data_IF_408848598618
#
_entry.id   IF_408848598618
#
_cell.length_a   1.000
_cell.length_b   1.000
_cell.length_c   1.000
_cell.angle_alpha   90.00
_cell.angle_beta   90.00
_cell.angle_gamma   90.00
#
_symmetry.space_group_name_H-M   'P 1'
#
loop_
_entity.id
_entity.type
_entity.pdbx_description
1 polymer ?
#
# COMPACT_ATOMS: atom_id res chain seq x y z
N UNK A 1 3.97 34.96 -2.79
CA UNK A 1 4.67 35.07 -2.79
C UNK A 1 5.91 34.73 -3.02
N UNK A 2 6.27 34.53 -4.10
CA UNK A 2 7.07 33.15 -4.85
C UNK A 2 8.55 33.14 -4.63
N UNK A 3 8.38 31.72 -4.20
CA UNK A 3 9.61 31.37 -3.68
C UNK A 3 10.94 31.10 -4.53
N UNK A 4 11.36 32.12 -5.40
CA UNK A 4 12.67 32.10 -5.94
C UNK A 4 13.50 32.61 -4.88
N UNK A 5 14.44 31.87 -5.00
CA UNK A 5 15.91 32.41 -4.45
C UNK A 5 16.68 33.29 -5.48
N UNK A 6 17.20 34.63 -5.05
CA UNK A 6 17.54 35.67 -5.46
C UNK A 6 19.00 35.60 -6.47
N UNK A 7 19.52 34.19 -6.19
CA UNK A 7 21.06 33.93 -6.49
C UNK A 7 21.28 32.74 -7.14
N UNK A 8 20.03 31.67 -6.83
CA UNK A 8 20.85 30.00 -7.35
C UNK A 8 19.78 29.48 -7.80
N UNK A 9 19.57 28.90 -8.84
CA UNK A 9 18.50 27.89 -9.22
C UNK A 9 17.85 26.95 -8.31
N UNK A 10 18.29 27.31 -7.29
CA UNK A 10 17.92 26.24 -6.07
C UNK A 10 16.23 27.11 -5.37
N UNK A 11 15.46 26.61 -5.84
CA UNK A 11 13.82 26.29 -5.16
C UNK A 11 14.01 25.85 -3.87
N UNK A 12 13.75 27.08 -2.48
CA UNK A 12 14.07 26.04 -1.75
C UNK A 12 12.20 25.39 -1.26
N UNK A 13 12.45 24.12 -1.10
CA UNK A 13 11.15 23.76 -0.91
C UNK A 13 10.05 24.07 0.15
N UNK A 14 8.75 24.11 -0.18
CA UNK A 14 8.33 24.56 1.27
C UNK A 14 8.12 24.29 2.20
N UNK A 15 8.20 25.26 3.34
CA UNK A 15 8.73 24.84 4.83
C UNK A 15 7.39 25.43 5.37
N UNK A 16 7.26 24.70 6.81
CA UNK A 16 6.38 25.25 7.68
C UNK A 16 7.10 25.97 8.89
N UNK A 17 7.05 26.99 9.62
CA UNK A 17 7.55 27.69 10.42
C UNK A 17 6.63 27.88 11.66
N UNK A 18 7.61 27.42 12.75
CA UNK A 18 6.41 27.94 13.78
C UNK A 18 7.10 28.69 15.09
N UNK A 19 7.01 29.52 15.54
CA UNK A 19 7.19 30.60 16.14
C UNK A 19 6.52 30.71 17.68
N UNK A 20 7.32 31.29 18.63
CA UNK A 20 6.85 30.69 19.87
C UNK A 20 6.08 29.74 20.42
N UNK A 21 6.32 28.87 20.39
CA UNK A 21 5.84 27.39 20.82
C UNK A 21 6.32 27.16 21.93
N UNK A 22 4.82 26.41 22.56
CA UNK A 22 5.46 26.57 24.68
C UNK A 22 6.38 25.77 24.85
N UNK A 23 7.41 26.05 25.48
CA UNK A 23 8.43 25.97 26.06
C UNK A 23 8.12 24.35 27.14
N UNK A 24 7.25 24.19 27.84
CA UNK A 24 7.38 23.59 29.13
C UNK A 24 6.16 22.50 28.60
N UNK A 25 5.66 22.14 27.63
CA UNK A 25 4.85 21.40 27.18
C UNK A 25 5.15 20.21 26.42
N UNK A 26 5.03 18.98 26.24
CA UNK A 26 5.41 18.00 25.28
C UNK A 26 4.31 18.22 23.71
N UNK A 27 4.94 18.30 22.94
CA UNK A 27 4.51 18.41 21.56
C UNK A 27 4.63 17.42 20.46
N UNK A 28 3.92 16.69 19.98
CA UNK A 28 3.80 16.18 18.82
C UNK A 28 4.27 16.69 17.71
N UNK A 29 5.04 16.40 16.38
CA UNK A 29 5.33 16.86 15.18
C UNK A 29 4.40 15.60 14.21
N UNK A 30 3.18 16.63 14.05
CA UNK A 30 2.85 15.49 12.91
C UNK A 30 2.58 16.16 11.38
N UNK A 31 2.43 15.49 10.21
CA UNK A 31 2.23 16.00 8.98
C UNK A 31 0.61 15.38 8.78
N UNK A 32 0.33 16.78 8.43
CA UNK A 32 -1.18 16.32 7.89
C UNK A 32 -1.43 15.59 6.01
N UNK A 33 -1.32 15.21 5.65
CA UNK A 33 -1.10 14.93 4.32
C UNK A 33 -2.40 13.95 3.86
N UNK A 34 -2.46 13.89 2.42
CA UNK A 34 -3.43 13.37 1.58
C UNK A 34 -3.22 11.78 1.58
N UNK A 35 -4.30 11.05 1.86
CA UNK A 35 -4.46 9.67 2.56
C UNK A 35 -3.88 8.92 1.10
N UNK A 36 -3.41 9.12 -0.18
CA UNK A 36 -2.40 8.11 -0.45
C UNK A 36 -1.03 8.70 -0.77
N UNK A 37 -0.44 9.71 0.38
CA UNK A 37 0.64 9.66 0.39
C UNK A 37 1.50 9.16 1.63
N UNK A 38 2.52 8.77 1.34
CA UNK A 38 3.15 7.48 2.27
C UNK A 38 4.48 8.62 2.29
N UNK A 39 4.46 9.17 3.34
CA UNK A 39 5.51 10.37 4.15
C UNK A 39 5.90 9.44 5.26
N UNK A 40 7.75 9.71 5.26
CA UNK A 40 8.47 9.55 6.16
C UNK A 40 9.36 10.67 6.95
N UNK A 41 9.57 10.88 7.77
CA UNK A 41 10.95 12.21 8.45
C UNK A 41 12.01 10.97 8.08
N UNK A 42 12.89 11.85 6.78
CA UNK A 42 13.92 11.65 6.18
C UNK A 42 15.41 12.12 7.41
N UNK A 43 14.85 13.10 7.76
CA UNK A 43 16.09 13.95 9.15
C UNK A 43 14.99 14.45 10.26
N UNK A 44 15.55 13.82 11.09
CA UNK A 44 14.73 14.37 12.31
C UNK A 44 16.35 13.92 13.70
N UNK A 45 16.31 14.84 14.47
CA UNK A 45 17.09 14.52 15.53
C UNK A 45 16.56 14.24 16.87
N UNK A 46 15.61 14.48 17.17
CA UNK A 46 14.64 15.01 18.43
C UNK A 46 13.78 13.60 17.79
N UNK A 47 13.09 13.12 19.05
CA UNK A 47 12.10 12.22 18.92
C UNK A 47 10.86 13.32 18.59
N UNK A 48 10.02 12.75 17.46
CA UNK A 48 8.97 13.70 16.84
C UNK A 48 7.49 13.50 17.68
N UNK A 49 7.56 12.29 18.41
CA UNK A 49 6.17 12.25 19.48
C UNK A 49 6.08 12.63 20.64
N UNK A 50 7.59 13.02 21.17
CA UNK A 50 7.62 13.40 22.24
C UNK A 50 8.71 14.22 22.50
N UNK A 51 8.23 15.84 21.55
CA UNK A 51 9.30 16.91 21.86
C UNK A 51 8.78 17.70 22.87
N UNK A 52 9.98 18.48 23.84
CA UNK A 52 10.03 19.28 24.60
C UNK A 52 10.59 20.35 24.50
N UNK A 53 10.80 21.80 24.27
CA UNK A 53 11.17 22.88 23.35
C UNK A 53 12.52 23.26 24.59
N UNK A 54 12.33 22.91 26.02
CA UNK A 54 13.04 23.06 26.95
C UNK A 54 14.26 22.80 27.33
N UNK A 55 14.68 21.13 26.82
CA UNK A 55 15.47 20.61 26.33
C UNK A 55 16.52 20.72 25.08
N UNK A 56 15.98 21.38 24.62
CA UNK A 56 16.73 21.86 23.21
C UNK A 56 18.25 22.75 23.48
N UNK A 57 18.93 23.05 24.84
CA UNK A 57 19.74 23.47 25.40
C UNK A 57 20.34 24.88 24.07
N UNK A 58 21.31 24.76 23.27
CA UNK A 58 22.02 25.52 23.05
C UNK A 58 21.49 25.91 21.23
N UNK A 59 20.39 25.31 20.52
CA UNK A 59 19.69 25.30 20.25
C UNK A 59 18.16 25.71 20.15
N UNK A 60 17.92 26.59 19.44
CA UNK A 60 16.72 27.66 19.72
C UNK A 60 15.81 26.76 18.61
N UNK A 61 15.75 26.27 17.62
CA UNK A 61 15.28 25.58 16.54
C UNK A 61 15.01 23.92 16.21
N UNK A 62 13.96 23.20 16.94
CA UNK A 62 14.12 22.02 16.43
C UNK A 62 13.96 21.93 14.53
N UNK A 63 14.56 21.12 14.41
CA UNK A 63 14.21 20.99 12.79
C UNK A 63 13.30 19.23 12.65
N UNK A 64 12.54 19.11 11.44
CA UNK A 64 12.67 17.88 10.99
C UNK A 64 12.15 17.59 9.52
N UNK A 65 12.73 17.13 8.69
CA UNK A 65 12.77 16.99 7.12
C UNK A 65 11.82 15.43 6.83
N UNK A 66 10.99 15.98 5.92
CA UNK A 66 9.79 14.84 5.18
C UNK A 66 9.80 14.57 4.32
N UNK A 67 9.39 13.68 3.91
CA UNK A 67 9.98 12.43 2.03
C UNK A 67 8.92 12.27 1.92
N UNK A 68 8.61 12.45 0.78
CA UNK A 68 7.07 11.51 0.17
C UNK A 68 7.65 10.24 -0.65
N UNK A 69 7.66 9.24 0.36
CA UNK A 69 8.57 8.07 0.00
C UNK A 69 7.97 7.82 -1.29
N UNK A 70 6.39 7.62 -1.25
CA UNK A 70 5.43 7.18 -2.05
C UNK A 70 4.60 7.09 -2.22
N UNK A 71 3.40 6.82 -2.96
CA UNK A 71 2.14 6.95 -3.04
C UNK A 71 1.63 5.98 -3.11
N UNK A 72 0.53 5.34 -2.29
CA UNK A 72 -0.43 4.20 -2.26
C UNK A 72 -1.46 4.12 -3.84
N UNK A 73 -1.11 2.81 -4.55
CA UNK A 73 -2.27 2.65 -5.44
C UNK A 73 -3.28 1.77 -4.62
N UNK A 74 -4.47 1.85 -4.70
CA UNK A 74 -5.49 0.58 -4.08
C UNK A 74 -6.47 0.59 -4.88
N UNK A 75 -6.87 -0.60 -4.90
CA UNK A 75 -8.07 -0.86 -5.89
C UNK A 75 -9.16 -1.88 -5.55
N UNK A 76 -9.82 -2.68 -5.81
CA UNK A 76 -10.81 -4.11 -5.63
C UNK A 76 -10.52 -4.94 -7.03
N UNK A 77 -10.47 -5.94 -6.74
CA UNK A 77 -10.82 -7.17 -7.38
C UNK A 77 -12.12 -7.97 -6.53
N UNK A 78 -13.30 -7.93 -8.02
CA UNK A 78 -14.21 -9.27 -7.67
C UNK A 78 -13.95 -10.63 -8.82
N UNK A 79 -14.65 -11.23 -8.19
CA UNK A 79 -15.31 -12.49 -8.97
C UNK A 79 -16.21 -12.45 -9.66
N UNK A 80 -16.76 -12.49 -11.05
CA UNK A 80 -17.80 -12.82 -11.68
C UNK A 80 -18.97 -13.98 -10.62
N UNK A 81 -19.87 -13.62 -10.23
CA UNK A 81 -21.18 -14.32 -9.20
C UNK A 81 -20.62 -14.79 -8.23
N UNK A 82 -19.30 -14.50 -7.73
CA UNK A 82 -19.17 -15.05 -6.71
C UNK A 82 -18.65 -13.83 -5.80
N UNK A 83 -17.87 -14.64 -4.12
CA UNK A 83 -17.13 -13.06 -3.27
C UNK A 83 -15.63 -13.10 -3.65
N UNK A 84 -15.21 -11.86 -3.16
CA UNK A 84 -14.10 -11.43 -4.14
C UNK A 84 -12.79 -12.32 -3.39
N UNK A 85 -11.69 -12.64 -4.78
CA UNK A 85 -10.94 -13.81 -4.69
C UNK A 85 -9.71 -14.10 -3.71
N UNK A 86 -10.10 -14.19 -2.56
CA UNK A 86 -9.27 -13.96 -1.23
C UNK A 86 -7.96 -14.52 -1.82
N UNK A 87 -6.99 -13.67 -1.31
CA UNK A 87 -5.80 -14.42 -1.17
C UNK A 87 -4.88 -14.72 -2.87
N UNK A 88 -6.15 -14.11 -3.84
CA UNK A 88 -5.33 -13.88 -5.04
C UNK A 88 -4.08 -12.80 -5.12
N UNK A 89 -3.04 -13.56 -5.59
CA UNK A 89 -1.62 -12.96 -5.83
C UNK A 89 -1.74 -11.84 -6.61
N UNK A 90 -0.97 -10.43 -6.90
CA UNK A 90 -1.43 -9.35 -7.81
C UNK A 90 0.44 -9.30 -7.85
N UNK A 91 0.98 -9.25 -8.88
CA UNK A 91 2.29 -8.55 -9.17
C UNK A 91 1.90 -6.87 -9.95
N UNK A 92 3.20 -5.96 -9.49
CA UNK A 92 2.97 -4.79 -10.30
C UNK A 92 4.55 -4.62 -10.61
N UNK A 93 4.54 -3.79 -11.96
CA UNK A 93 6.08 -3.67 -12.20
C UNK A 93 5.66 -2.45 -13.51
N UNK A 94 6.98 -2.33 -14.49
CA UNK A 94 7.23 -1.59 -15.63
C UNK A 94 7.29 -2.40 -16.82
N UNK A 95 7.51 -1.82 -17.74
CA UNK A 95 7.63 -2.69 -18.77
C UNK A 95 9.11 -3.61 -18.96
N UNK A 96 9.84 -3.13 -18.59
CA UNK A 96 11.61 -3.26 -18.21
C UNK A 96 11.65 -4.60 -17.33
N UNK A 97 10.69 -4.08 -16.12
CA UNK A 97 10.87 -5.40 -14.87
C UNK A 97 9.25 -5.27 -14.41
N UNK A 98 8.24 -6.15 -14.84
CA UNK A 98 7.21 -6.92 -14.63
C UNK A 98 6.74 -7.16 -13.45
N UNK A 99 8.03 -7.32 -12.33
CA UNK A 99 7.58 -7.59 -10.97
C UNK A 99 8.52 -6.72 -10.50
N UNK A 100 8.33 -5.47 -9.30
CA UNK A 100 8.77 -4.61 -8.92
C UNK A 100 8.13 -4.52 -7.02
N UNK A 101 6.57 -5.16 -7.20
CA UNK A 101 5.76 -5.15 -5.93
C UNK A 101 4.69 -6.00 -6.06
N UNK A 102 4.45 -6.99 -5.27
CA UNK A 102 3.39 -7.99 -5.19
C UNK A 102 2.42 -7.24 -3.95
N UNK A 103 1.22 -8.23 -3.83
CA UNK A 103 0.39 -8.08 -2.85
C UNK A 103 -0.84 -9.21 -3.35
N UNK A 104 -1.47 -9.41 -1.77
CA UNK A 104 -2.54 -10.13 -1.99
C UNK A 104 -3.88 -9.72 -1.69
N UNK A 105 -4.87 -10.09 -2.68
CA UNK A 105 -6.62 -9.37 -2.84
C UNK A 105 -7.30 -9.91 -1.18
N UNK A 106 -7.39 -8.93 -0.41
CA UNK A 106 -8.16 -9.22 0.89
C UNK A 106 -9.77 -9.54 0.78
N UNK A 107 -9.93 -10.06 1.61
CA UNK A 107 -11.57 -11.14 1.61
C UNK A 107 -12.53 -10.29 2.11
N UNK A 108 -11.93 -8.87 2.26
CA UNK A 108 -13.54 -7.26 2.57
C UNK A 108 -13.36 -6.91 0.69
N UNK A 109 -14.27 -6.76 0.37
CA UNK A 109 -14.63 -6.15 -0.64
C UNK A 109 -13.18 -6.16 -1.66
N UNK A 110 -12.42 -7.15 -1.92
CA UNK A 110 -11.26 -7.25 -2.62
C UNK A 110 -11.02 -6.09 -2.33
N UNK A 111 -10.48 -6.04 -1.70
CA UNK A 111 -9.27 -4.47 -1.14
C UNK A 111 -7.75 -4.99 -1.54
N UNK A 112 -6.99 -4.14 -2.42
CA UNK A 112 -5.42 -4.58 -2.37
C UNK A 112 -4.85 -3.35 -2.46
N UNK A 113 -3.65 -3.50 -2.18
CA UNK A 113 -2.79 -1.67 -1.60
C UNK A 113 -1.45 -2.18 -2.12
N UNK A 114 -0.79 -1.77 -2.86
CA UNK A 114 0.68 -1.24 -3.45
C UNK A 114 1.41 0.06 -3.16
N UNK A 115 2.46 0.23 -3.05
CA UNK A 115 3.61 1.52 -3.23
C UNK A 115 3.59 1.54 -4.73
N UNK A 116 3.66 2.71 -5.40
CA UNK A 116 4.13 3.61 -6.51
C UNK A 116 4.70 4.45 -6.23
N UNK A 117 5.06 4.79 -7.55
CA UNK A 117 5.44 6.24 -7.67
C UNK A 117 4.81 6.66 -9.37
N UNK A 118 4.74 7.85 -9.20
CA UNK A 118 4.40 8.96 -11.10
C UNK A 118 5.18 7.90 -12.09
N UNK A 119 4.29 7.27 -12.99
CA UNK A 119 4.59 6.63 -13.91
C UNK A 119 3.73 5.54 -14.80
N UNK A 120 4.06 4.80 -15.52
CA UNK A 120 2.99 3.70 -16.10
C UNK A 120 3.71 2.46 -15.52
N UNK A 121 2.84 1.76 -14.97
CA UNK A 121 3.13 0.55 -14.19
C UNK A 121 1.91 -0.58 -15.44
N UNK A 122 2.33 -1.61 -14.78
CA UNK A 122 1.25 -2.68 -15.53
C UNK A 122 1.17 -3.89 -14.08
N UNK A 123 -0.33 -3.69 -13.71
CA UNK A 123 -0.56 -5.04 -12.96
C UNK A 123 -1.12 -6.33 -13.69
N UNK A 124 -0.39 -7.31 -12.89
CA UNK A 124 -0.31 -8.69 -13.62
C UNK A 124 -1.28 -9.52 -12.52
N UNK A 125 -1.91 -10.59 -12.72
CA UNK A 125 -2.04 -12.09 -11.22
C UNK A 125 -0.38 -12.55 -11.56
N UNK A 126 -0.16 -12.73 -10.02
CA UNK A 126 1.33 -13.32 -9.54
C UNK A 126 1.47 -14.88 -10.61
N UNK A 127 3.01 -15.25 -11.17
CA UNK A 127 2.81 -16.48 -11.55
C UNK A 127 2.65 -17.53 -10.62
N UNK A 128 1.82 -18.96 -11.11
CA UNK A 128 1.78 -19.87 -10.29
C UNK A 128 0.16 -19.96 -9.97
N UNK A 129 -0.14 -20.48 -8.72
CA UNK A 129 -1.89 -20.66 -8.55
C UNK A 129 -2.60 -19.95 -9.01
N UNK A 130 -2.32 -18.19 -8.51
CA UNK A 130 -3.12 -17.28 -9.16
C UNK A 130 -3.75 -17.16 -10.44
N UNK A 131 -2.26 -17.07 -11.45
CA UNK A 131 -2.51 -16.90 -13.13
C UNK A 131 -2.73 -18.18 -13.35
N UNK A 132 -2.97 -19.39 -12.82
CA UNK A 132 -3.16 -20.95 -13.23
C UNK A 132 -4.74 -20.91 -13.46
N UNK A 133 -5.78 -20.05 -12.74
CA UNK A 133 -7.08 -20.38 -11.78
C UNK A 133 -7.67 -19.47 -12.42
N UNK A 134 -7.43 -18.37 -12.92
CA UNK A 134 -7.92 -16.88 -13.13
C UNK A 134 -7.00 -16.30 -14.22
N UNK A 135 -8.09 -15.52 -14.68
CA UNK A 135 -7.49 -14.49 -15.62
C UNK A 135 -8.36 -13.35 -15.87
N UNK A 136 -7.50 -11.96 -15.82
CA UNK A 136 -8.25 -11.29 -16.49
C UNK A 136 -9.30 -10.70 -17.17
N UNK A 137 -10.59 -9.98 -16.58
CA UNK A 137 -11.63 -9.51 -17.42
C UNK A 137 -10.90 -7.98 -18.34
N UNK A 138 -11.22 -7.75 -19.33
CA UNK A 138 -11.20 -6.06 -19.87
C UNK A 138 -12.33 -5.71 -19.70
N UNK A 139 -12.06 -4.24 -19.37
CA UNK A 139 -13.44 -2.84 -19.01
C UNK A 139 -13.78 -2.76 -20.53
N UNK A 140 -13.33 -3.27 -21.16
CA UNK A 140 -14.05 -3.00 -22.83
C UNK A 140 -15.97 -3.60 -23.05
N UNK A 141 -16.27 -1.75 -23.27
CA UNK A 141 -17.62 -1.79 -23.37
C UNK A 141 -18.15 -2.87 -24.34
N UNK A 142 -18.50 -4.01 -23.96
CA UNK A 142 -19.65 -5.39 -24.63
C UNK A 142 -18.71 -6.19 -24.51
N UNK A 143 -17.10 -6.21 -25.40
CA UNK A 143 -16.38 -7.58 -25.55
C UNK A 143 -15.57 -8.50 -24.83
N UNK A 144 -16.23 -9.48 -23.90
CA UNK A 144 -15.35 -10.45 -23.07
C UNK A 144 -13.96 -10.73 -23.24
N UNK A 145 -12.96 -9.49 -23.92
CA UNK A 145 -11.81 -10.14 -23.61
C UNK A 145 -11.17 -10.08 -22.91
N UNK A 146 -10.19 -11.37 -22.19
CA UNK A 146 -9.48 -11.63 -21.42
C UNK A 146 -8.15 -11.22 -21.73
N UNK A 147 -7.53 -10.11 -20.40
CA UNK A 147 -6.24 -9.58 -21.01
C UNK A 147 -5.27 -10.26 -19.95
N UNK A 148 -4.25 -10.02 -20.04
CA UNK A 148 -2.71 -10.29 -19.20
C UNK A 148 -2.30 -9.65 -18.31
N UNK A 149 -2.93 -8.16 -18.28
CA UNK A 149 -2.48 -7.19 -17.68
C UNK A 149 -3.11 -6.34 -17.35
N UNK A 150 -3.20 -5.54 -16.82
CA UNK A 150 -3.49 -3.75 -17.09
C UNK A 150 -3.07 -2.70 -16.86
N UNK A 151 -2.99 -2.00 -17.78
CA UNK A 151 -2.25 -0.67 -17.46
C UNK A 151 -2.38 0.20 -16.52
N UNK A 152 -1.83 0.76 -15.72
CA UNK A 152 -2.27 1.90 -14.60
C UNK A 152 -0.91 2.70 -15.10
N UNK A 153 -1.68 4.36 -15.34
CA UNK A 153 -0.86 5.57 -15.53
C UNK A 153 -1.10 6.40 -14.06
N UNK A 154 -0.03 7.04 -13.54
CA UNK A 154 -0.02 7.53 -11.89
C UNK A 154 0.96 8.88 -12.27
N UNK A 155 -0.14 9.86 -12.49
CA UNK A 155 -0.11 11.50 -12.84
C UNK A 155 -0.80 12.53 -12.45
N UNK A 156 -1.04 12.00 -10.72
CA UNK A 156 -1.54 12.93 -9.75
C UNK A 156 -0.67 12.11 -8.71
N UNK A 157 -1.22 13.07 -8.07
CA UNK A 157 -0.59 12.85 -6.48
C UNK A 157 -1.83 12.80 -5.14
N UNK A 158 -2.81 12.61 -5.93
CA UNK A 158 -4.39 12.41 -5.29
C UNK A 158 -4.67 10.67 -5.50
N UNK A 159 -3.49 10.10 -5.88
CA UNK A 159 -3.50 8.62 -5.64
C UNK A 159 -4.94 7.98 -6.66
N UNK A 160 -5.22 6.99 -7.17
CA UNK A 160 -5.55 6.30 -8.02
C UNK A 160 -6.41 4.90 -7.53
N UNK A 161 -8.07 4.74 -7.60
CA UNK A 161 -8.60 3.64 -7.02
C UNK A 161 -8.62 2.71 -8.53
N UNK A 162 -8.42 2.10 -8.81
CA UNK A 162 -8.46 0.62 -9.85
C UNK A 162 -9.41 -0.69 -9.37
N UNK A 163 -10.24 -0.71 -10.40
CA UNK A 163 -11.31 -1.74 -10.38
C UNK A 163 -11.06 -2.56 -11.15
N UNK A 164 -10.88 -3.98 -10.64
CA UNK A 164 -10.89 -5.47 -11.88
C UNK A 164 -11.69 -6.55 -11.56
N UNK A 165 -12.00 -7.03 -12.52
CA UNK A 165 -13.28 -8.50 -12.66
C UNK A 165 -11.93 -9.33 -12.60
N UNK A 166 -12.31 -10.63 -12.27
CA UNK A 166 -11.33 -11.91 -12.44
C UNK A 166 -12.32 -12.55 -12.99
N UNK A 167 -11.86 -13.81 -13.73
CA UNK A 167 -13.11 -14.80 -13.90
C UNK A 167 -11.89 -16.10 -13.69
N UNK A 168 -12.59 -17.51 -13.49
CA UNK A 168 -11.95 -18.42 -13.11
C UNK A 168 -11.71 -18.98 -14.80
N UNK A 169 -10.32 -19.73 -15.41
CA UNK A 169 -9.96 -20.46 -16.14
C UNK A 169 -11.23 -21.55 -16.65
N UNK A 170 -11.68 -21.86 -17.57
CA UNK A 170 -12.14 -23.12 -18.54
C UNK A 170 -11.81 -24.55 -17.78
N UNK A 171 -12.77 -24.84 -17.02
CA UNK A 171 -12.16 -26.44 -16.20
C UNK A 171 -11.43 -26.08 -14.98
N UNK A 172 -11.49 -25.14 -14.17
CA UNK A 172 -10.80 -24.82 -12.77
C UNK A 172 -12.31 -23.90 -12.08
N UNK A 173 -13.53 -24.29 -12.48
CA UNK A 173 -14.27 -23.37 -11.81
C UNK A 173 -14.63 -23.87 -10.31
N UNK A 174 -14.00 -25.59 -10.17
CA UNK A 174 -14.41 -25.77 -8.92
C UNK A 174 -13.20 -26.09 -7.82
N UNK A 175 -12.06 -25.59 -8.84
CA UNK A 175 -11.09 -25.45 -7.59
C UNK A 175 -11.05 -24.25 -6.93
N UNK A 176 -10.29 -24.10 -5.51
CA UNK A 176 -10.15 -22.97 -4.11
C UNK A 176 -8.85 -22.47 -4.69
N UNK A 177 -9.00 -21.63 -4.41
CA UNK A 177 -7.47 -20.97 -4.45
C UNK A 177 -6.71 -21.27 -3.50
N UNK A 178 -6.98 -20.67 -2.32
CA UNK A 178 -6.50 -21.13 -1.14
C UNK A 178 -7.12 -22.65 -0.60
N UNK A 179 -5.86 -23.60 -0.62
CA UNK A 179 -5.59 -24.82 -0.04
C UNK A 179 -5.84 -24.82 1.44
N UNK A 180 -6.95 -25.59 2.85
CA UNK A 180 -6.82 -25.24 3.43
C UNK A 180 -5.50 -25.94 4.05
N UNK A 181 -4.51 -25.64 4.52
CA UNK A 181 -3.28 -26.49 4.92
C UNK A 181 -3.75 -27.27 6.25
N UNK A 182 -3.23 -28.45 6.14
CA UNK A 182 -3.34 -29.13 7.10
C UNK A 182 -3.02 -29.38 8.62
N UNK A 183 -2.97 -28.57 8.96
CA UNK A 183 -2.76 -28.12 10.29
C UNK A 183 -3.18 -28.01 11.56
N UNK A 184 -4.81 -27.69 10.86
CA UNK A 184 -5.90 -27.81 12.00
C UNK A 184 -6.76 -28.67 12.32
N UNK A 185 -5.82 -29.84 12.54
CA UNK A 185 -6.38 -31.32 12.63
C UNK A 185 -5.63 -31.65 14.35
N UNK A 186 -4.60 -30.74 14.83
CA UNK A 186 -4.18 -31.35 16.03
C UNK A 186 -4.91 -30.80 17.52
N UNK A 187 -5.88 -30.86 17.47
CA UNK A 187 -7.06 -30.41 18.85
C UNK A 187 -8.06 -31.44 19.02
N UNK A 188 -8.06 -32.81 18.85
CA UNK A 188 -8.76 -33.33 19.98
C UNK A 188 -8.12 -34.99 20.09
N UNK A 189 -7.22 -35.02 21.29
CA UNK A 189 -7.34 -35.84 22.09
C UNK A 189 -6.35 -35.32 23.32
N UNK A 190 -6.53 -34.65 24.45
CA UNK A 190 -6.36 -34.68 25.87
C UNK A 190 -7.16 -35.50 26.57
N UNK A 191 -6.68 -36.63 26.55
CA UNK A 191 -7.17 -37.68 28.13
C UNK A 191 -6.85 -37.07 29.01
N UNK A 192 -7.95 -36.72 29.92
CA UNK A 192 -7.52 -36.12 31.60
C UNK A 192 -6.70 -37.58 32.03
N UNK A 193 -5.75 -37.51 32.24
CA UNK A 193 -4.90 -38.38 33.22
C UNK A 193 -5.34 -37.70 34.63
N UNK A 194 -6.41 -37.73 35.26
CA UNK A 194 -6.54 -37.51 36.96
C UNK A 194 -5.36 -37.91 37.41
N UNK A 195 -4.33 -37.52 38.17
CA UNK A 195 -3.47 -37.48 39.34
C UNK A 195 -3.96 -37.12 40.58
N UNK A 196 -3.97 -37.86 41.63
CA UNK A 196 -4.34 -37.70 42.62
C UNK A 196 -3.33 -37.17 43.67
N UNK A 197 -2.98 -36.11 43.98
CA UNK A 197 -3.09 -35.81 45.72
C UNK A 197 -3.94 -34.58 46.29
#
# INVERSE_FOLDING_TARGET
MDDFSSTDRIVHGPKSFFANMPLSKTLTMNLDVPEPWLVEPVVAVHDLDNILLENLADTRTLQAVFELEALVLTGHCSEKDHEPPRGLQLILGTKSSPHLVDTLVMANLGYWQMKVFPGVWYLQLAPGRSSELYVMKEDADGSQETTLSKRITINDLRGKLVRMEVVKKKGKEHEKLLVPSDDDNHSTNKEVKKLNF
#
